data_IF_895331983861
#
_entry.id   IF_895331983861
#
_cell.length_a   1.000
_cell.length_b   1.000
_cell.length_c   1.000
_cell.angle_alpha   90.00
_cell.angle_beta   90.00
_cell.angle_gamma   90.00
#
_symmetry.space_group_name_H-M   'P 1'
#
loop_
_entity.id
_entity.type
_entity.pdbx_description
1 polymer ?
#
# COMPACT_ATOMS: atom_id res chain seq x y z
N UNK A 1 10.24 10.22 -13.17
CA UNK A 1 9.42 10.53 -12.19
C UNK A 1 9.10 8.78 -12.18
N UNK A 2 8.82 8.28 -10.93
CA UNK A 2 8.12 6.90 -10.77
C UNK A 2 6.58 7.64 -10.89
N UNK A 3 5.96 6.52 -11.10
CA UNK A 3 4.47 6.04 -11.43
C UNK A 3 3.91 6.16 -9.78
N UNK A 4 3.10 7.73 -9.29
CA UNK A 4 2.96 7.65 -7.84
C UNK A 4 1.09 8.29 -8.06
N UNK A 5 0.52 7.50 -6.73
CA UNK A 5 -0.96 7.08 -7.04
C UNK A 5 -1.25 7.59 -5.30
N UNK A 6 -2.48 8.60 -5.41
CA UNK A 6 -2.88 8.50 -3.76
C UNK A 6 -3.67 7.28 -3.31
N UNK A 7 -3.62 6.82 -2.00
CA UNK A 7 -4.10 5.77 -1.41
C UNK A 7 -5.90 6.86 -1.04
N UNK A 8 -7.07 6.56 -0.85
CA UNK A 8 -8.21 7.47 -0.87
C UNK A 8 -9.13 6.72 0.05
N UNK A 9 -8.74 5.30 0.66
CA UNK A 9 -9.03 4.99 1.53
C UNK A 9 -8.16 3.87 2.62
N UNK A 10 -8.32 3.49 4.00
CA UNK A 10 -7.88 2.49 4.10
C UNK A 10 -8.62 1.53 5.28
N UNK A 11 -8.19 -0.08 5.41
CA UNK A 11 -9.45 -0.54 5.93
C UNK A 11 -8.69 -1.71 6.78
N UNK A 12 -8.61 -2.35 7.84
CA UNK A 12 -8.11 -3.69 8.27
C UNK A 12 -9.63 -4.26 9.30
N UNK A 13 -9.52 -5.59 8.53
CA UNK A 13 -10.42 -6.06 8.74
C UNK A 13 -10.41 -8.06 8.58
N UNK A 14 -10.02 -8.87 9.44
CA UNK A 14 -10.01 -10.14 9.40
C UNK A 14 -8.37 -10.29 9.06
N UNK A 15 -7.40 -9.52 9.85
CA UNK A 15 -5.98 -9.73 9.23
C UNK A 15 -5.85 -9.31 8.36
N UNK A 16 -6.88 -8.46 7.09
CA UNK A 16 -6.35 -8.10 6.10
C UNK A 16 -6.30 -6.80 6.17
N UNK A 17 -5.37 -5.82 5.71
CA UNK A 17 -5.67 -4.57 4.86
C UNK A 17 -5.98 -4.14 3.27
N UNK A 18 -7.05 -3.88 3.43
CA UNK A 18 -7.44 -3.05 2.13
C UNK A 18 -7.38 -1.21 1.43
N UNK A 19 -6.56 -1.06 0.68
CA UNK A 19 -6.32 0.26 0.64
C UNK A 19 -7.29 0.58 -0.57
N UNK A 20 -7.83 1.35 -1.01
CA UNK A 20 -8.66 2.36 -1.83
C UNK A 20 -7.50 3.19 -2.66
N UNK A 21 -7.30 3.15 -4.29
CA UNK A 21 -6.72 4.28 -4.83
C UNK A 21 -7.34 4.74 -5.55
N UNK A 22 -6.72 6.19 -6.15
CA UNK A 22 -7.16 6.87 -7.13
C UNK A 22 -7.30 6.00 -8.80
N UNK A 23 -6.53 5.35 -8.52
CA UNK A 23 -5.97 4.89 -9.97
C UNK A 23 -5.31 3.13 -9.81
N UNK A 24 -5.16 2.44 -10.34
CA UNK A 24 -4.44 0.97 -9.94
C UNK A 24 -3.47 1.07 -11.13
N UNK A 25 -3.30 2.25 -12.47
CA UNK A 25 -2.50 2.03 -13.48
C UNK A 25 -2.81 0.60 -13.97
N UNK A 26 -1.91 -0.27 -14.36
CA UNK A 26 -1.56 -1.55 -15.02
C UNK A 26 -1.79 -2.61 -14.47
N UNK A 27 -1.54 -2.37 -12.97
CA UNK A 27 -1.41 -3.58 -12.46
C UNK A 27 -2.70 -4.47 -11.93
N UNK A 28 -2.83 -5.95 -11.89
CA UNK A 28 -3.62 -6.75 -11.58
C UNK A 28 -3.18 -7.86 -11.02
N UNK A 29 -3.64 -8.53 -9.75
CA UNK A 29 -3.60 -9.84 -9.92
C UNK A 29 -2.62 -9.65 -7.98
N UNK A 30 -1.78 -10.77 -7.97
CA UNK A 30 -1.15 -10.82 -7.00
C UNK A 30 0.73 -10.42 -7.63
N UNK A 31 1.15 -9.77 -7.02
CA UNK A 31 2.35 -8.97 -7.16
C UNK A 31 3.17 -8.63 -6.02
N UNK A 32 4.26 -8.98 -5.95
CA UNK A 32 5.75 -8.47 -4.55
C UNK A 32 5.04 -6.60 -4.48
N UNK A 33 5.20 -6.55 -3.43
CA UNK A 33 5.21 -5.07 -2.39
C UNK A 33 5.94 -4.87 -1.29
N UNK A 34 6.06 -3.69 -0.95
CA UNK A 34 6.67 -3.07 0.05
C UNK A 34 5.95 -2.28 0.83
N UNK A 35 5.56 -2.60 2.08
CA UNK A 35 4.94 -1.62 2.83
C UNK A 35 5.87 -0.83 3.22
N UNK A 36 5.55 0.47 3.05
CA UNK A 36 6.14 1.72 3.82
C UNK A 36 5.54 2.24 5.25
N UNK A 37 6.08 1.81 6.48
CA UNK A 37 5.19 1.99 7.65
C UNK A 37 6.21 3.36 8.06
N UNK A 38 5.34 4.11 9.09
CA UNK A 38 5.72 4.96 10.27
C UNK A 38 6.39 4.63 11.40
N UNK A 39 7.24 5.43 12.46
CA UNK A 39 7.75 4.98 13.36
C UNK A 39 7.11 3.95 14.37
N UNK A 40 5.64 4.22 14.18
CA UNK A 40 4.62 3.87 15.20
C UNK A 40 3.70 2.51 14.77
N UNK A 41 4.40 2.11 13.34
CA UNK A 41 4.07 1.29 12.71
C UNK A 41 2.88 1.12 11.41
N UNK A 42 2.34 2.36 11.36
CA UNK A 42 1.13 2.65 10.44
C UNK A 42 1.92 2.24 9.31
N UNK A 43 0.16 2.16 8.47
CA UNK A 43 0.73 2.51 6.68
C UNK A 43 1.08 3.56 6.19
N UNK A 44 1.88 4.24 6.02
CA UNK A 44 2.44 5.72 5.22
C UNK A 44 1.87 5.46 3.67
N UNK A 45 2.66 4.02 2.86
CA UNK A 45 2.04 4.25 1.68
C UNK A 45 2.38 2.21 0.82
N UNK A 46 2.84 1.48 0.41
CA UNK A 46 2.88 0.48 -0.51
C UNK A 46 3.85 1.07 -1.53
N UNK A 47 4.58 0.30 -2.27
CA UNK A 47 5.56 0.36 -3.67
C UNK A 47 5.45 -1.09 -4.13
N UNK A 48 4.70 -1.00 -5.28
CA UNK A 48 3.97 -2.43 -5.67
C UNK A 48 5.05 -2.66 -7.09
N UNK A 49 5.57 -4.14 -7.16
CA UNK A 49 6.27 -4.32 -8.59
C UNK A 49 7.57 -3.56 -8.28
N UNK A 50 7.91 -3.37 -7.26
CA UNK A 50 9.61 -2.69 -6.50
C UNK A 50 10.99 -2.81 -7.81
N UNK A 51 10.79 -4.20 -8.29
CA UNK A 51 12.16 -4.26 -8.97
C UNK A 51 11.64 -4.47 -10.75
N UNK A 52 10.13 -3.49 -11.11
CA UNK A 52 9.66 -4.23 -12.65
C UNK A 52 9.04 -2.75 -13.01
N UNK A 53 9.12 -2.18 -14.15
CA UNK A 53 8.85 -1.39 -15.23
C UNK A 53 7.27 -1.21 -14.78
N UNK A 54 6.64 -2.06 -14.37
CA UNK A 54 5.08 -1.32 -14.07
C UNK A 54 5.00 -1.46 -12.40
N UNK A 55 6.52 -0.70 -11.76
CA UNK A 55 6.24 -0.36 -10.64
C UNK A 55 5.17 0.83 -10.19
N UNK A 56 4.50 0.52 -9.17
CA UNK A 56 3.45 1.92 -8.66
C UNK A 56 3.71 2.01 -7.38
N UNK A 57 3.51 3.31 -6.87
CA UNK A 57 4.44 3.76 -5.45
C UNK A 57 2.95 4.47 -4.90
N UNK A 58 1.93 3.81 -4.02
CA UNK A 58 0.60 4.48 -3.70
C UNK A 58 1.12 4.74 -2.01
N UNK A 59 0.73 6.48 -2.03
CA UNK A 59 1.11 6.86 -0.97
C UNK A 59 -0.49 7.28 0.28
N UNK A 60 -0.25 7.09 1.04
CA UNK A 60 -1.33 7.87 2.04
C UNK A 60 -0.95 8.52 2.86
N UNK A 61 0.11 8.78 3.45
CA UNK A 61 0.63 9.75 3.96
C UNK A 61 2.20 10.30 3.21
N UNK A 62 2.92 11.91 4.21
CA UNK A 62 3.88 11.92 3.38
C UNK A 62 5.02 10.95 3.24
N UNK A 63 5.95 11.12 2.27
CA UNK A 63 7.25 10.62 2.01
C UNK A 63 8.11 10.28 3.73
N UNK A 64 8.29 11.39 3.86
CA UNK A 64 9.31 11.86 5.21
C UNK A 64 8.43 11.32 6.46
N UNK A 65 7.48 10.80 6.49
CA UNK A 65 6.64 9.96 7.58
C UNK A 65 7.31 8.15 7.57
N UNK A 66 8.03 7.84 6.57
CA UNK A 66 8.23 6.46 6.17
C UNK A 66 9.37 6.22 7.22
N UNK A 67 9.17 5.62 8.01
CA UNK A 67 10.75 5.04 9.12
C UNK A 67 11.20 3.80 8.61
N UNK A 68 10.44 2.84 7.90
CA UNK A 68 10.76 1.36 8.03
C UNK A 68 9.79 0.88 6.56
N UNK A 69 10.55 -0.30 6.18
CA UNK A 69 9.75 -0.84 4.89
C UNK A 69 9.68 -2.54 4.82
N UNK A 70 8.84 -3.39 4.78
CA UNK A 70 8.37 -4.85 4.92
C UNK A 70 8.00 -5.07 3.81
N UNK A 71 8.45 -6.42 3.07
CA UNK A 71 8.42 -6.98 1.70
C UNK A 71 6.59 -7.68 2.39
N UNK A 72 6.03 -7.52 1.17
CA UNK A 72 4.61 -8.34 1.48
C UNK A 72 4.01 -8.76 0.09
N UNK A 73 3.12 -9.64 -0.07
CA UNK A 73 2.41 -9.87 -1.47
C UNK A 73 1.37 -9.27 -1.43
N UNK A 74 0.80 -8.34 -2.25
CA UNK A 74 -0.50 -7.90 -2.60
C UNK A 74 -1.63 -8.12 -3.66
N UNK A 75 -2.46 -8.56 -3.61
CA UNK A 75 -3.63 -8.78 -4.51
C UNK A 75 -4.29 -7.06 -5.18
N UNK A 76 -4.03 -6.98 -5.82
CA UNK A 76 -4.56 -5.46 -6.97
C UNK A 76 -5.60 -5.96 -7.35
N UNK A 77 -6.50 -5.30 -7.26
CA UNK A 77 -8.29 -5.00 -8.05
C UNK A 77 -7.77 -4.12 -9.05
N UNK A 78 -7.79 -3.66 -10.29
CA UNK A 78 -7.75 -3.22 -11.14
C UNK A 78 -9.62 -2.19 -11.39
N UNK A 79 -10.34 -3.07 -11.44
CA UNK A 79 -11.28 -2.96 -11.31
C UNK A 79 -12.18 -1.93 -10.27
N UNK A 80 -11.85 -2.52 -9.11
CA UNK A 80 -12.20 -1.70 -7.71
C UNK A 80 -11.07 -0.31 -7.34
N UNK A 81 -9.93 -0.44 -8.36
CA UNK A 81 -9.18 0.40 -7.57
C UNK A 81 -8.80 -0.06 -6.26
N UNK A 82 -8.38 -1.42 -6.14
CA UNK A 82 -7.83 -1.72 -4.59
C UNK A 82 -6.95 -2.50 -4.59
N UNK A 83 -5.85 -2.20 -3.54
CA UNK A 83 -4.89 -2.94 -3.05
C UNK A 83 -5.04 -3.69 -1.60
N UNK A 84 -5.16 -5.21 -1.58
CA UNK A 84 -5.35 -6.05 -0.59
C UNK A 84 -3.69 -7.07 -0.42
N UNK A 85 -3.59 -6.86 0.96
CA UNK A 85 -2.44 -7.94 1.71
C UNK A 85 -2.71 -7.95 3.18
N UNK A 86 -1.87 -8.71 3.63
CA UNK A 86 -1.69 -9.35 5.11
C UNK A 86 -0.43 -9.39 5.70
N UNK A 87 -0.62 -8.52 6.62
CA UNK A 87 1.29 -8.45 6.89
C UNK A 87 0.94 -8.28 8.91
N UNK A 88 1.83 -8.94 9.64
CA UNK A 88 1.97 -8.95 10.73
C UNK A 88 2.70 -7.69 11.21
N UNK A 89 2.63 -7.27 12.20
CA UNK A 89 3.51 -6.00 13.00
C UNK A 89 3.11 -4.63 12.36
N UNK A 90 1.72 -4.56 11.70
CA UNK A 90 1.29 -3.26 11.06
C UNK A 90 0.21 -2.93 12.59
N UNK A 91 0.24 -1.64 12.89
CA UNK A 91 -0.38 -1.06 14.28
C UNK A 91 -1.80 -1.26 13.35
N UNK A 92 -2.68 -2.09 14.69
CA UNK A 92 -4.34 -1.91 14.45
C UNK A 92 -4.78 -0.58 14.39
N UNK A 93 -6.23 -0.53 14.03
CA UNK A 93 -6.93 1.01 13.92
C UNK A 93 -6.99 1.37 12.67
N UNK A 94 -7.51 2.60 12.35
CA UNK A 94 -7.73 3.38 11.12
C UNK A 94 -5.91 3.95 11.05
N UNK A 95 -5.71 4.14 9.50
CA UNK A 95 -4.43 4.82 9.06
C UNK A 95 -4.80 6.21 9.55
N UNK A 96 -3.74 6.74 9.79
CA UNK A 96 -3.69 8.79 10.63
C UNK A 96 -3.39 9.62 8.83
N UNK A 97 -3.73 8.83 8.15
CA UNK A 97 -3.45 9.63 6.92
C UNK A 97 -4.51 9.52 6.04
N UNK A 98 -5.58 9.34 6.11
CA UNK A 98 -6.83 8.72 5.30
C UNK A 98 -7.93 9.03 6.15
#
# INVERSE_FOLDING_TARGET
MLPETRGTSYARADGSITVKLERAGELDGSVGAQLLLDAKGHVVGLDLEVDSPRRLVVMLGPHEAVASTKNVTATVSRADASVRFSASGVTDGPSPYV
#
